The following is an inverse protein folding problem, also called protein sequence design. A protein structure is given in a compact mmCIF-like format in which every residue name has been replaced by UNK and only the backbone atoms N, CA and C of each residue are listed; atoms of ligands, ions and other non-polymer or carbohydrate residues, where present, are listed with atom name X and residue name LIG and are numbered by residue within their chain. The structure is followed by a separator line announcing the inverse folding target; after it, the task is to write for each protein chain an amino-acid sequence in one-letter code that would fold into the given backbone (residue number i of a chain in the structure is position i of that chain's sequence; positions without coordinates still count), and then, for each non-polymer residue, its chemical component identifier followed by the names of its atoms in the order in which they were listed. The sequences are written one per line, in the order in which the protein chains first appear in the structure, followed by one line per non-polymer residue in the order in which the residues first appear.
data_IF_210375940769
#
_entry.id   IF_210375940769
#
_cell.length_a   1.000
_cell.length_b   1.000
_cell.length_c   1.000
_cell.angle_alpha   90.00
_cell.angle_beta   90.00
_cell.angle_gamma   90.00
#
_symmetry.space_group_name_H-M   'P 1'
#
loop_
_entity.id
_entity.type
_entity.pdbx_description
1 polymer ?
#
# COMPACT_ATOMS: atom_id res chain seq x y z
N UNK A 1 -13.65 11.81 -3.78
CA UNK A 1 -11.93 11.54 -3.81
C UNK A 1 -11.14 12.87 -3.98
N UNK A 2 -11.28 13.46 -5.35
CA UNK A 2 -9.87 14.06 -5.07
C UNK A 2 -10.56 16.01 -4.33
N UNK A 3 -11.97 15.75 -4.45
CA UNK A 3 -12.42 17.23 -3.80
C UNK A 3 -12.16 16.82 -2.10
N UNK A 4 -12.63 15.57 -1.74
CA UNK A 4 -12.22 15.66 0.22
C UNK A 4 -10.44 15.70 0.12
N UNK A 5 -9.75 14.77 -0.37
CA UNK A 5 -8.74 14.92 -0.21
C UNK A 5 -7.84 16.25 -0.16
N UNK A 6 -7.91 17.20 -1.23
CA UNK A 6 -7.52 18.83 -1.04
C UNK A 6 -8.45 19.21 -0.04
N UNK A 7 -9.56 18.89 0.49
CA UNK A 7 -9.87 19.31 1.69
C UNK A 7 -9.31 18.62 3.16
N UNK A 8 -8.98 17.43 3.59
CA UNK A 8 -7.95 16.83 4.28
C UNK A 8 -6.98 17.21 3.95
N UNK A 9 -5.98 17.21 3.32
CA UNK A 9 -4.32 17.77 3.40
C UNK A 9 -4.47 19.05 4.25
N UNK A 10 -5.06 19.89 4.20
CA UNK A 10 -5.30 21.49 5.15
C UNK A 10 -5.29 21.04 6.78
N UNK A 11 -5.34 19.82 7.04
CA UNK A 11 -5.30 19.30 8.34
C UNK A 11 -4.10 19.28 8.83
N UNK A 12 -3.02 18.45 8.33
CA UNK A 12 -1.79 18.49 8.84
C UNK A 12 -1.02 18.55 7.57
N UNK A 13 0.37 18.61 7.74
CA UNK A 13 1.18 17.97 6.73
C UNK A 13 1.60 16.97 6.57
N UNK A 14 1.59 16.31 7.14
CA UNK A 14 2.22 14.74 7.58
C UNK A 14 0.68 13.88 6.91
N UNK A 15 -0.53 14.49 6.53
CA UNK A 15 -1.55 13.80 6.09
C UNK A 15 -1.50 12.67 4.84
N UNK A 16 -1.53 11.75 4.49
CA UNK A 16 -1.85 10.44 3.48
C UNK A 16 -3.08 10.39 2.89
N UNK A 17 -3.43 10.96 1.78
CA UNK A 17 -4.67 10.40 1.20
C UNK A 17 -5.43 8.82 1.04
N UNK A 18 -5.56 8.62 1.79
CA UNK A 18 -6.36 6.61 1.42
C UNK A 18 -7.06 6.76 0.16
N UNK A 19 -6.91 5.82 -0.60
CA UNK A 19 -7.92 5.96 -1.88
C UNK A 19 -7.91 3.97 -2.34
N UNK A 20 -9.00 3.84 -2.44
CA UNK A 20 -9.44 2.62 -3.06
C UNK A 20 -8.69 2.03 -4.38
N UNK A 21 -8.41 1.37 -4.38
CA UNK A 21 -7.95 0.39 -5.73
C UNK A 21 -9.32 0.09 -6.71
N UNK A 22 -9.59 1.14 -7.26
CA UNK A 22 -10.81 1.69 -8.58
C UNK A 22 -10.17 2.00 -9.88
N UNK A 23 -10.94 1.79 -10.76
CA UNK A 23 -10.67 2.82 -11.78
C UNK A 23 -10.78 4.68 -11.27
N UNK A 24 -11.56 5.00 -10.67
CA UNK A 24 -11.46 6.41 -10.40
C UNK A 24 -10.54 7.04 -9.29
N UNK A 25 -10.24 5.98 -8.23
CA UNK A 25 -9.28 5.74 -7.34
C UNK A 25 -8.34 6.33 -8.08
N UNK A 26 -7.62 5.24 -9.17
CA UNK A 26 -6.15 5.63 -9.63
C UNK A 26 -6.12 6.85 -10.59
N UNK A 27 -7.27 7.53 -11.14
CA UNK A 27 -7.57 8.31 -11.76
C UNK A 27 -7.18 9.83 -10.55
N UNK A 28 -7.84 9.47 -9.52
CA UNK A 28 -7.74 10.18 -8.49
C UNK A 28 -6.45 10.60 -8.02
N UNK A 29 -5.29 9.39 -8.00
CA UNK A 29 -4.09 9.20 -7.59
C UNK A 29 -2.99 10.10 -8.54
N UNK A 30 -3.49 10.48 -9.65
CA UNK A 30 -2.87 10.96 -10.59
C UNK A 30 -2.99 12.04 -10.64
N UNK A 31 -3.95 12.52 -10.38
CA UNK A 31 -4.13 13.71 -10.13
C UNK A 31 -3.52 14.40 -8.97
N UNK A 32 -3.47 13.90 -7.99
CA UNK A 32 -3.44 14.27 -6.95
C UNK A 32 -2.00 14.62 -6.62
N UNK A 33 -0.74 13.30 -7.79
CA UNK A 33 0.48 13.30 -7.31
C UNK A 33 1.19 14.64 -8.46
N UNK A 34 0.26 15.06 -9.24
CA UNK A 34 0.58 16.02 -9.79
C UNK A 34 0.54 17.18 -8.75
N UNK A 35 -0.36 17.30 -8.13
CA UNK A 35 -0.31 17.80 -6.95
C UNK A 35 0.31 17.93 -5.58
N UNK A 36 1.32 17.17 -5.79
CA UNK A 36 2.12 16.94 -4.89
C UNK A 36 1.38 16.47 -3.25
N UNK A 37 0.73 15.66 -3.45
CA UNK A 37 -0.62 14.98 -2.53
C UNK A 37 -0.18 13.61 -2.50
N UNK A 38 0.49 13.27 -1.00
CA UNK A 38 1.14 11.67 -0.71
C UNK A 38 -0.48 11.30 -0.98
N UNK A 39 -0.61 10.04 -1.44
CA UNK A 39 -1.75 8.85 -1.73
C UNK A 39 -1.31 7.57 -1.01
N UNK A 40 -2.45 6.79 -0.55
CA UNK A 40 -2.18 5.78 -0.13
C UNK A 40 -2.78 4.86 -0.68
N UNK A 41 -2.83 4.11 -1.56
CA UNK A 41 -3.58 2.69 -2.56
C UNK A 41 -4.01 1.59 -1.39
N UNK A 42 -5.11 1.51 -0.74
CA UNK A 42 -5.62 0.59 -0.53
C UNK A 42 -6.23 -0.47 -1.08
N UNK A 43 -6.48 -1.68 -0.58
CA UNK A 43 -7.49 -2.84 -0.93
C UNK A 43 -6.80 -3.58 -2.06
N UNK A 44 -5.04 -3.77 -1.89
CA UNK A 44 -4.50 -4.14 -3.12
C UNK A 44 -4.73 -5.75 -2.62
N UNK A 45 -4.89 -6.27 -3.52
CA UNK A 45 -5.08 -8.08 -3.47
C UNK A 45 -4.03 -8.70 -4.98
N UNK A 46 -3.72 -7.99 -5.82
CA UNK A 46 -2.45 -8.97 -7.02
C UNK A 46 -1.92 -7.44 -7.38
N UNK A 47 -0.45 -8.35 -7.84
CA UNK A 47 0.81 -7.73 -8.22
C UNK A 47 0.21 -6.33 -9.36
N UNK A 48 -0.83 -7.13 -10.77
CA UNK A 48 -1.18 -5.94 -11.59
C UNK A 48 -1.93 -5.10 -10.70
N UNK A 49 -2.27 -4.93 -9.31
CA UNK A 49 -2.82 -3.73 -8.88
C UNK A 49 -1.66 -2.98 -7.89
N UNK A 50 -0.85 -3.27 -7.88
CA UNK A 50 0.59 -3.20 -7.12
C UNK A 50 1.59 -2.13 -8.29
N UNK A 51 1.39 -2.70 -9.43
CA UNK A 51 2.01 -2.20 -10.62
C UNK A 51 1.45 -0.96 -11.49
N UNK A 52 -0.02 -1.02 -10.98
CA UNK A 52 -1.08 0.32 -11.75
C UNK A 52 -1.13 1.16 -11.03
N UNK A 53 -1.00 1.20 -9.82
CA UNK A 53 -0.86 1.94 -8.61
C UNK A 53 0.40 2.89 -8.68
N UNK A 54 1.34 1.71 -9.09
CA UNK A 54 2.96 2.75 -8.91
C UNK A 54 3.25 3.46 -9.96
N UNK A 55 2.38 3.10 -11.41
CA UNK A 55 2.39 3.83 -12.43
C UNK A 55 1.98 4.73 -12.29
N UNK A 56 0.39 5.12 -11.46
CA UNK A 56 -0.60 6.03 -11.59
C UNK A 56 0.78 7.49 -10.22
N UNK A 57 1.58 7.10 -9.74
CA UNK A 57 2.36 7.74 -8.99
C UNK A 57 1.63 7.49 -7.42
N UNK A 58 1.28 6.37 -7.01
CA UNK A 58 0.68 6.20 -5.48
C UNK A 58 2.31 6.66 -4.51
N UNK A 59 2.07 7.12 -3.66
CA UNK A 59 3.26 7.29 -2.89
C UNK A 59 3.31 6.38 -1.68
N UNK A 60 2.29 5.30 -1.70
CA UNK A 60 2.29 3.89 -1.10
C UNK A 60 1.13 3.04 -1.79
N UNK A 61 1.66 1.91 -0.98
CA UNK A 61 0.38 1.01 -2.06
C UNK A 61 0.54 -0.36 -0.60
N UNK A 62 -0.82 -0.45 -0.12
CA UNK A 62 -1.09 -1.65 0.85
C UNK A 62 -1.89 -2.88 0.37
N UNK A 63 -0.99 -3.58 0.44
CA UNK A 63 -1.41 -5.48 0.37
C UNK A 63 -2.21 -5.50 1.68
N UNK A 64 -2.88 -5.99 1.51
CA UNK A 64 -3.90 -6.86 2.33
C UNK A 64 -3.85 -8.30 2.02
N UNK A 65 -2.36 -8.85 3.00
CA UNK A 65 -1.82 -9.82 3.00
C UNK A 65 -2.63 -11.13 3.66
N UNK A 66 -3.56 -10.46 4.89
CA UNK A 66 -3.79 -11.46 5.80
C UNK A 66 -5.61 -12.18 5.30
N UNK A 67 -6.22 -10.78 4.54
CA UNK A 67 -6.64 -11.36 3.51
C UNK A 67 -7.12 -12.13 2.53
N UNK A 68 -5.48 -12.30 1.70
CA UNK A 68 -5.00 -13.36 0.94
C UNK A 68 -5.23 -15.00 1.83
N UNK A 69 -4.45 -14.83 2.83
CA UNK A 69 -3.80 -15.85 3.68
C UNK A 69 -5.32 -16.68 3.73
N UNK A 70 -6.33 -15.89 4.61
CA UNK A 70 -7.50 -16.54 5.10
C UNK A 70 -8.60 -16.96 3.97
N UNK A 71 -8.19 -16.68 2.49
CA UNK A 71 -8.59 -17.59 1.32
C UNK A 71 -7.82 -18.48 0.59
N UNK A 72 -6.66 -18.65 1.34
CA UNK A 72 -6.12 -19.78 1.34
C UNK A 72 -4.74 -19.41 0.13
N UNK A 73 -4.47 -18.09 -0.31
CA UNK A 73 -3.33 -17.35 -1.07
C UNK A 73 -2.46 -17.30 -0.11
N UNK A 74 -0.73 -17.61 -1.23
CA UNK A 74 -0.38 -17.48 -0.35
C UNK A 74 0.39 -15.69 -0.34
N UNK A 75 0.51 -15.57 0.99
CA UNK A 75 0.64 -14.11 1.10
C UNK A 75 2.05 -13.18 1.65
N UNK A 76 2.96 -14.36 0.86
CA UNK A 76 4.59 -14.10 1.09
C UNK A 76 4.61 -13.67 -0.22
N UNK A 77 4.28 -14.71 -1.09
CA UNK A 77 4.54 -14.51 -2.67
C UNK A 77 3.94 -13.19 -2.73
N UNK A 78 3.02 -12.60 -2.64
CA UNK A 78 1.82 -11.42 -2.59
C UNK A 78 3.42 -10.14 -2.74
N UNK A 79 4.02 -10.37 -1.29
CA UNK A 79 4.70 -9.43 -0.76
C UNK A 79 6.13 -9.40 -1.88
N UNK A 80 7.03 -10.53 -2.07
CA UNK A 80 7.91 -10.50 -2.64
C UNK A 80 7.79 -10.19 -4.09
N UNK A 81 7.14 -10.77 -4.83
CA UNK A 81 6.52 -9.82 -6.07
C UNK A 81 6.35 -8.68 -6.22
N UNK A 82 5.60 -8.29 -5.03
CA UNK A 82 5.36 -6.47 -5.62
C UNK A 82 6.26 -6.03 -4.65
N UNK A 83 7.54 -6.77 -4.07
CA UNK A 83 9.09 -5.71 -3.98
C UNK A 83 9.96 -5.95 -5.54
N UNK A 84 9.15 -7.05 -5.88
CA UNK A 84 10.33 -7.41 -7.30
C UNK A 84 10.00 -6.24 -8.10
N UNK A 85 8.65 -6.47 -8.58
CA UNK A 85 8.19 -5.00 -9.34
C UNK A 85 8.65 -3.59 -9.22
N UNK A 86 8.51 -3.02 -7.75
CA UNK A 86 8.99 -2.00 -7.21
C UNK A 86 10.24 -1.50 -7.98
N UNK A 87 11.10 -2.65 -7.02
CA UNK A 87 12.58 -2.56 -7.58
C UNK A 87 12.84 -2.39 -9.15
N UNK A 88 11.85 -3.83 -9.79
CA UNK A 88 12.84 -3.41 -11.35
C UNK A 88 12.47 -2.67 -12.44
N UNK A 89 11.47 -1.35 -11.61
CA UNK A 89 10.87 -0.33 -12.39
C UNK A 89 11.76 0.94 -11.78
N UNK A 90 12.60 1.31 -10.70
CA UNK A 90 13.12 1.72 -9.98
C UNK A 90 11.38 2.74 -8.95
N UNK A 91 10.30 2.15 -9.01
CA UNK A 91 9.49 2.79 -8.26
C UNK A 91 9.77 3.58 -7.10
N UNK A 92 9.44 5.21 -6.52
CA UNK A 92 9.61 5.80 -5.76
C UNK A 92 8.26 5.72 -4.46
N UNK A 93 7.60 4.40 -4.83
CA UNK A 93 6.48 4.10 -4.39
C UNK A 93 6.58 2.85 -2.63
N UNK A 94 6.14 3.13 -1.73
CA UNK A 94 6.71 2.47 -0.35
C UNK A 94 5.14 1.27 -0.64
N UNK A 95 6.01 0.01 -0.11
CA UNK A 95 4.85 -1.30 0.17
C UNK A 95 4.85 -0.83 1.38
N UNK A 96 3.15 -0.86 1.74
CA UNK A 96 2.86 -0.91 3.52
C UNK A 96 2.40 -2.55 3.53
N UNK A 97 2.36 -2.85 4.03
CA UNK A 97 1.79 -4.84 4.73
C UNK A 97 0.95 -4.50 5.58
N UNK A 98 -0.01 -4.56 4.92
CA UNK A 98 -1.51 -4.39 5.53
C UNK A 98 -1.97 -5.52 5.79
N UNK A 99 -3.33 -5.65 7.08
CA UNK A 99 -3.70 -6.78 6.82
C UNK A 99 -3.18 -7.46 8.23
N UNK A 100 -1.83 -7.70 8.98
CA UNK A 100 -1.27 -8.06 9.68
C UNK A 100 -1.97 -9.02 10.86
N UNK A 101 -1.62 -10.25 10.40
CA UNK A 101 -2.68 -11.35 11.44
C UNK A 101 -1.79 -11.50 12.97
N UNK A 102 -0.57 -12.00 12.49
CA UNK A 102 0.50 -12.56 13.71
C UNK A 102 2.03 -12.28 13.60
N UNK A 103 2.64 -12.62 14.05
CA UNK A 103 4.18 -11.66 14.58
C UNK A 103 5.16 -12.45 13.24
N UNK A 104 4.60 -13.82 12.38
CA UNK A 104 5.07 -14.23 11.61
C UNK A 104 5.09 -13.56 10.32
N UNK A 105 4.12 -12.75 10.01
CA UNK A 105 3.89 -11.93 8.90
C UNK A 105 4.87 -10.62 9.32
N UNK A 106 5.26 -10.09 10.17
CA UNK A 106 6.15 -8.96 10.25
C UNK A 106 7.30 -9.04 10.08
N UNK A 107 7.86 -10.57 10.92
CA UNK A 107 9.17 -11.10 10.45
C UNK A 107 9.98 -11.62 8.66
N UNK A 108 8.82 -12.18 8.07
CA UNK A 108 8.78 -12.44 6.77
C UNK A 108 8.82 -10.82 5.96
N UNK A 109 7.77 -10.16 6.32
CA UNK A 109 7.80 -8.75 5.64
C UNK A 109 9.50 -7.82 5.48
N UNK A 110 9.58 -7.90 6.57
CA UNK A 110 11.03 -7.60 7.14
C UNK A 110 12.63 -7.92 6.36
N UNK A 111 12.25 -9.34 6.28
CA UNK A 111 13.55 -10.59 5.21
C UNK A 111 13.32 -9.67 4.08
N UNK A 112 11.95 -9.39 3.33
CA UNK A 112 11.48 -9.21 2.06
C UNK A 112 12.09 -7.68 1.65
N UNK A 113 12.46 -7.04 2.59
CA UNK A 113 12.62 -5.74 2.98
C UNK A 113 11.77 -4.32 2.68
N UNK A 114 10.37 -5.26 2.58
CA UNK A 114 9.01 -4.39 3.10
C UNK A 114 9.55 -3.13 3.01
N UNK A 115 8.64 -1.63 3.02
CA UNK A 115 9.18 -0.77 3.51
C UNK A 115 8.68 -0.45 4.89
N UNK A 116 6.91 -0.82 4.80
CA UNK A 116 6.38 -0.51 6.61
C UNK A 116 5.36 -1.59 6.25
N UNK A 117 5.32 -2.04 8.01
CA UNK A 117 4.27 -2.92 8.10
C UNK A 117 3.53 -2.14 9.26
N UNK A 118 2.03 -2.21 8.75
CA UNK A 118 1.07 -1.81 9.50
C UNK A 118 0.25 -2.61 10.44
N UNK A 119 0.61 -2.36 11.75
CA UNK A 119 0.66 -3.28 12.81
C UNK A 119 -1.10 -3.11 13.83
N UNK A 120 -2.05 -3.78 14.12
CA UNK A 120 -2.65 -4.07 15.15
C UNK A 120 -2.16 -3.64 16.81
N UNK A 121 -2.41 -3.17 17.82
CA UNK A 121 -0.99 -3.14 18.93
C UNK A 121 -1.03 -4.38 19.69
N UNK A 122 -2.01 -5.09 19.14
CA UNK A 122 -2.12 -6.68 20.13
C UNK A 122 -1.02 -7.55 19.39
N UNK A 123 -0.69 -6.83 18.23
CA UNK A 123 0.17 -8.14 17.64
C UNK A 123 1.76 -7.14 17.82
N UNK A 124 1.83 -6.27 17.86
CA UNK A 124 3.24 -4.93 18.67
C UNK A 124 3.75 -5.53 19.90
N UNK A 125 3.02 -6.03 21.05
CA UNK A 125 2.91 -6.46 22.17
C UNK A 125 3.27 -7.64 22.33
N UNK A 126 3.82 -9.20 21.36
CA UNK A 126 4.03 -10.19 20.79
C UNK A 126 5.70 -10.23 20.82
#
# INVERSE_FOLDING_TARGET
MVKEARELIKIAPNIVIKIPMTKEGIKAVKILEAENIRTNVTLVFSQNQVLIAAKAGASYISPFIGRLMDNGQNEIDMLWESMEILNAYDFKSELIVASVRNTRHIVEAAKLGAHIATIPFSVLEK
#
